data_IF_432175750140
#
_entry.id   IF_432175750140
#
_cell.length_a   1.000
_cell.length_b   1.000
_cell.length_c   1.000
_cell.angle_alpha   90.00
_cell.angle_beta   90.00
_cell.angle_gamma   90.00
#
_symmetry.space_group_name_H-M   'P 1'
#
loop_
_entity.id
_entity.type
_entity.pdbx_description
1 polymer ?
#
# COMPACT_ATOMS: atom_id res chain seq x y z
N UNK A 1 7.24 4.19 14.35
CA UNK A 1 7.70 2.33 14.68
C UNK A 1 6.79 2.15 13.70
N UNK A 2 5.46 2.42 13.24
CA UNK A 2 5.00 1.64 12.09
C UNK A 2 5.66 1.70 10.39
N UNK A 3 5.52 3.01 9.94
CA UNK A 3 7.12 3.34 9.23
C UNK A 3 7.98 2.17 8.82
N UNK A 4 8.62 1.75 9.80
CA UNK A 4 9.56 0.89 10.11
C UNK A 4 9.22 -0.93 9.89
N UNK A 5 8.26 -0.98 10.25
CA UNK A 5 7.77 -2.42 10.38
C UNK A 5 7.43 -2.73 8.32
N UNK A 6 6.50 -1.77 8.40
CA UNK A 6 5.95 -2.02 6.99
C UNK A 6 6.79 -1.62 6.01
N UNK A 7 7.86 -0.68 6.25
CA UNK A 7 9.50 -0.81 5.34
C UNK A 7 10.12 -1.97 4.81
N UNK A 8 10.63 -2.57 5.99
CA UNK A 8 11.10 -4.01 6.15
C UNK A 8 10.74 -4.92 5.52
N UNK A 9 8.90 -4.81 5.85
CA UNK A 9 8.20 -5.86 5.49
C UNK A 9 8.15 -6.35 4.10
N UNK A 10 7.60 -5.01 3.57
CA UNK A 10 7.96 -4.95 1.79
C UNK A 10 9.58 -5.14 1.49
N UNK A 11 10.50 -4.62 1.87
CA UNK A 11 12.19 -4.91 1.31
C UNK A 11 12.12 -6.43 1.21
N UNK A 12 11.41 -7.32 2.41
CA UNK A 12 12.05 -8.55 2.56
C UNK A 12 10.92 -9.49 1.68
N UNK A 13 9.39 -8.93 1.07
CA UNK A 13 9.42 -9.62 0.00
C UNK A 13 9.36 -9.30 -1.09
N UNK A 14 10.46 -7.84 -1.30
CA UNK A 14 10.80 -8.06 -2.78
C UNK A 14 12.25 -8.53 -2.66
N UNK A 15 12.97 -8.91 -1.38
CA UNK A 15 14.05 -9.91 -1.57
C UNK A 15 13.76 -11.22 -1.79
N UNK A 16 12.35 -11.84 -1.27
CA UNK A 16 11.94 -13.27 -1.45
C UNK A 16 11.27 -13.45 -2.88
N UNK A 17 11.27 -12.66 -3.65
CA UNK A 17 10.41 -12.44 -5.38
C UNK A 17 8.97 -12.91 -5.18
N UNK A 18 8.43 -12.32 -3.99
CA UNK A 18 6.91 -12.42 -4.37
C UNK A 18 6.13 -12.14 -4.74
N UNK A 19 6.67 -11.26 -5.55
CA UNK A 19 5.93 -10.47 -6.50
C UNK A 19 5.63 -11.08 -7.83
N UNK A 20 5.16 -11.94 -7.93
CA UNK A 20 5.18 -12.85 -9.57
C UNK A 20 4.23 -12.40 -10.72
N UNK A 21 3.40 -11.36 -10.43
CA UNK A 21 2.14 -11.04 -10.71
C UNK A 21 2.86 -9.61 -11.15
N UNK A 22 2.22 -9.08 -12.65
CA UNK A 22 2.07 -7.88 -12.77
C UNK A 22 1.12 -6.64 -11.94
N UNK A 23 0.30 -7.71 -11.39
CA UNK A 23 -0.69 -6.83 -10.76
C UNK A 23 -0.48 -6.57 -8.83
N UNK A 24 0.73 -7.70 -8.46
CA UNK A 24 1.06 -7.28 -7.58
C UNK A 24 2.57 -6.52 -7.49
N UNK A 25 3.34 -6.68 -8.56
CA UNK A 25 4.25 -5.43 -8.88
C UNK A 25 3.66 -4.31 -9.26
N UNK A 26 2.38 -4.36 -9.83
CA UNK A 26 1.80 -3.09 -9.82
C UNK A 26 1.73 -1.99 -8.36
N UNK A 27 1.07 -2.96 -7.63
CA UNK A 27 0.79 -2.48 -6.02
C UNK A 27 2.05 -2.01 -5.49
N UNK A 28 2.80 -3.25 -5.55
CA UNK A 28 4.26 -2.47 -4.84
C UNK A 28 4.63 -1.61 -5.25
N UNK A 29 4.80 -1.44 -6.66
CA UNK A 29 5.31 0.40 -7.36
C UNK A 29 4.34 1.40 -6.62
N UNK A 30 2.78 1.23 -6.87
CA UNK A 30 1.58 2.32 -5.96
C UNK A 30 2.62 2.60 -4.78
N UNK A 31 2.52 1.96 -4.42
CA UNK A 31 2.96 1.66 -2.29
C UNK A 31 4.39 2.02 -2.30
N UNK A 32 5.40 1.75 -2.79
CA UNK A 32 6.51 2.53 -3.28
C UNK A 32 6.16 4.45 -3.70
N UNK A 33 5.50 4.67 -4.14
CA UNK A 33 4.90 5.97 -4.40
C UNK A 33 4.50 6.59 -3.32
N UNK A 34 3.15 5.95 -2.37
CA UNK A 34 2.59 6.55 -1.73
C UNK A 34 3.24 6.68 -0.19
N UNK A 35 4.49 5.70 0.23
CA UNK A 35 4.95 5.74 0.73
C UNK A 35 6.36 7.07 0.54
N UNK A 36 6.58 7.43 -0.46
CA UNK A 36 7.51 8.67 -0.65
C UNK A 36 7.23 9.92 -0.14
N UNK A 37 5.50 9.62 -0.30
CA UNK A 37 4.46 10.67 -0.02
C UNK A 37 4.34 11.16 1.69
N UNK A 38 4.45 10.25 2.03
CA UNK A 38 4.31 10.03 3.11
C UNK A 38 5.79 10.20 4.16
N UNK A 39 6.54 10.08 3.11
CA UNK A 39 8.03 10.20 3.30
C UNK A 39 7.85 12.20 3.80
N UNK A 40 8.00 12.62 2.40
CA UNK A 40 7.83 13.63 2.24
C UNK A 40 7.06 14.58 3.39
N UNK A 41 5.85 14.35 3.84
CA UNK A 41 5.61 14.75 5.05
C UNK A 41 5.97 14.76 6.60
N UNK A 42 6.10 13.50 6.79
CA UNK A 42 7.07 13.27 8.31
C UNK A 42 8.52 13.94 8.13
N UNK A 43 8.95 14.48 6.82
CA UNK A 43 10.27 15.20 6.86
C UNK A 43 10.23 16.48 6.37
N UNK A 44 8.86 17.16 6.09
CA UNK A 44 8.46 18.16 6.21
C UNK A 44 9.53 18.89 4.73
N UNK A 45 9.70 18.03 3.95
CA UNK A 45 10.30 18.37 2.69
C UNK A 45 9.39 18.08 1.47
N UNK A 46 9.48 19.82 0.82
CA UNK A 46 8.75 19.46 -0.30
C UNK A 46 9.59 18.50 -1.50
N UNK A 47 8.98 17.69 -1.87
CA UNK A 47 9.51 16.81 -2.86
C UNK A 47 9.51 16.83 -4.77
N UNK A 48 7.98 17.04 -4.71
CA UNK A 48 7.35 17.13 -5.67
C UNK A 48 5.97 18.37 -5.07
N UNK A 49 5.49 18.70 -6.37
CA UNK A 49 4.61 19.47 -6.96
C UNK A 49 3.25 19.58 -5.76
N UNK A 50 2.55 19.87 -4.80
CA UNK A 50 1.32 19.30 -4.46
C UNK A 50 0.09 18.94 -5.20
N UNK A 51 0.50 19.42 -6.43
CA UNK A 51 -0.78 18.76 -7.48
C UNK A 51 -0.25 16.97 -8.09
N UNK A 52 0.53 16.73 -7.67
CA UNK A 52 1.26 16.00 -7.86
C UNK A 52 0.69 14.59 -6.64
N UNK A 53 0.94 15.17 -5.43
CA UNK A 53 0.27 14.44 -4.20
C UNK A 53 -0.99 14.37 -4.24
N UNK A 54 -2.04 14.98 -4.60
CA UNK A 54 -3.48 15.27 -4.55
C UNK A 54 -3.34 14.22 -5.44
N UNK A 55 -3.08 13.76 -6.77
CA UNK A 55 -3.21 12.64 -7.85
C UNK A 55 -2.88 11.17 -7.16
N UNK A 56 -1.81 11.53 -6.10
CA UNK A 56 -0.77 10.09 -5.65
C UNK A 56 -2.03 9.36 -4.88
N UNK A 57 -2.58 10.79 -3.85
CA UNK A 57 -4.13 10.50 -2.74
C UNK A 57 -5.14 9.57 -3.01
N UNK A 58 -5.28 10.29 -4.69
CA UNK A 58 -6.75 10.11 -5.13
C UNK A 58 -6.87 8.73 -6.32
N UNK A 59 -5.24 8.69 -6.61
CA UNK A 59 -5.44 7.06 -7.22
C UNK A 59 -4.88 6.14 -6.82
N UNK A 60 -3.87 6.70 -5.87
CA UNK A 60 -3.54 5.52 -4.34
C UNK A 60 -4.69 5.12 -3.66
N UNK A 61 -5.19 5.88 -3.21
CA UNK A 61 -6.05 5.22 -2.45
C UNK A 61 -7.48 4.01 -2.86
N UNK A 62 -8.04 4.66 -3.97
CA UNK A 62 -8.56 4.15 -5.33
C UNK A 62 -8.32 2.91 -5.53
N UNK A 63 -6.57 2.34 -5.42
CA UNK A 63 -5.79 1.23 -5.67
C UNK A 63 -5.86 0.29 -5.10
N UNK A 64 -5.49 0.95 -3.62
CA UNK A 64 -5.58 0.45 -2.13
C UNK A 64 -6.80 -0.37 -2.20
N UNK A 65 -7.66 0.18 -2.57
CA UNK A 65 -9.35 -0.36 -1.76
C UNK A 65 -9.59 -1.36 -3.49
N UNK A 66 -9.13 -1.03 -4.82
CA UNK A 66 -9.69 -1.99 -5.35
C UNK A 66 -8.29 -3.34 -4.98
N UNK A 67 -6.98 -3.07 -4.78
CA UNK A 67 -6.28 -4.49 -4.53
C UNK A 67 -6.83 -5.17 -3.48
N UNK A 68 -7.35 -4.33 -2.28
CA UNK A 68 -7.81 -5.24 -0.94
C UNK A 68 -9.11 -6.00 -0.82
N UNK A 69 -10.11 -5.41 -2.02
CA UNK A 69 -11.51 -6.09 -1.91
C UNK A 69 -11.12 -7.08 -2.99
N UNK A 70 -10.67 -6.75 -4.23
CA UNK A 70 -10.76 -7.68 -5.12
C UNK A 70 -9.55 -8.56 -5.57
N UNK A 71 -7.97 -8.36 -5.04
CA UNK A 71 -7.31 -8.77 -5.61
C UNK A 71 -6.54 -9.44 -3.91
N UNK A 72 -5.90 -8.76 -3.71
CA UNK A 72 -5.33 -9.26 -2.12
C UNK A 72 -5.49 -10.94 -1.73
N UNK A 73 -6.90 -11.59 -1.84
CA UNK A 73 -7.30 -13.17 -1.72
C UNK A 73 -6.59 -13.71 -3.14
N UNK A 74 -7.11 -13.04 -3.98
CA UNK A 74 -6.23 -13.95 -5.15
C UNK A 74 -4.95 -14.05 -5.52
N UNK A 75 -4.37 -13.41 -4.53
CA UNK A 75 -2.52 -12.97 -4.69
C UNK A 75 -2.41 -13.42 -3.07
N UNK A 76 -3.09 -13.80 -2.04
CA UNK A 76 -2.66 -13.96 -1.04
C UNK A 76 -0.92 -14.95 -0.69
N UNK A 77 -0.92 -16.13 -2.08
CA UNK A 77 0.39 -16.84 -2.49
C UNK A 77 1.33 -16.22 -2.70
N UNK A 78 1.28 -14.84 -3.41
CA UNK A 78 2.38 -14.32 -3.61
C UNK A 78 2.63 -13.54 -2.23
N UNK A 79 2.34 -13.55 -1.49
CA UNK A 79 2.53 -12.32 -0.16
C UNK A 79 2.99 -14.00 0.94
N UNK A 80 3.12 -15.14 0.51
CA UNK A 80 3.14 -16.33 0.93
C UNK A 80 2.61 -16.49 2.39
N UNK A 81 1.05 -15.96 2.56
CA UNK A 81 -0.08 -16.29 3.06
C UNK A 81 -0.30 -17.99 2.57
N UNK A 82 -1.03 -18.89 3.75
CA UNK A 82 -1.73 -19.88 2.43
C UNK A 82 -3.10 -19.30 1.87
N UNK A 83 -3.02 -20.16 0.42
CA UNK A 83 -4.14 -20.29 -0.38
C UNK A 83 -5.26 -21.21 0.76
N UNK A 84 -5.88 -20.38 1.46
CA UNK A 84 -7.01 -21.03 2.32
C UNK A 84 -7.55 -21.01 1.13
N UNK A 85 -8.64 -22.43 1.49
CA UNK A 85 -9.81 -23.14 0.37
C UNK A 85 -10.95 -21.83 0.99
N UNK A 86 -11.05 -21.07 1.91
CA UNK A 86 -12.19 -20.10 2.09
C UNK A 86 -11.85 -18.57 1.86
N UNK A 87 -12.73 -18.39 1.50
CA UNK A 87 -12.53 -16.37 0.99
C UNK A 87 -12.39 -15.94 2.20
N UNK A 88 -11.60 -15.21 2.11
CA UNK A 88 -10.76 -14.10 3.00
C UNK A 88 -11.90 -13.09 3.62
N UNK A 89 -12.56 -13.01 5.36
CA UNK A 89 -13.84 -12.57 5.74
C UNK A 89 -13.99 -10.87 5.51
N UNK A 90 -14.98 -10.34 5.13
CA UNK A 90 -14.72 -8.93 4.36
C UNK A 90 -14.21 -8.12 5.80
N UNK A 91 -14.00 -8.63 7.51
CA UNK A 91 -14.03 -8.11 8.20
C UNK A 91 -12.26 -7.80 8.10
N UNK A 92 -11.53 -9.15 7.34
CA UNK A 92 -10.19 -9.06 7.46
C UNK A 92 -9.62 -7.85 6.46
N UNK A 93 -10.38 -8.14 5.35
CA UNK A 93 -10.28 -6.95 4.19
C UNK A 93 -10.38 -5.58 4.44
N UNK A 94 -11.46 -5.57 5.62
CA UNK A 94 -11.74 -4.03 6.49
C UNK A 94 -10.37 -3.45 7.16
N UNK A 95 -10.25 -4.25 8.01
CA UNK A 95 -9.12 -4.30 9.13
C UNK A 95 -7.85 -4.11 8.08
N UNK A 96 -7.38 -4.49 7.09
CA UNK A 96 -6.67 -4.25 5.96
C UNK A 96 -6.60 -2.73 5.78
N UNK A 97 -7.66 -2.31 5.47
CA UNK A 97 -8.09 -0.80 4.69
C UNK A 97 -7.93 0.36 5.72
N UNK A 98 -8.40 -0.34 7.36
CA UNK A 98 -8.25 0.75 8.83
C UNK A 98 -6.28 1.16 8.49
N UNK A 99 -5.50 -0.06 8.55
CA UNK A 99 -4.10 -0.19 9.08
C UNK A 99 -3.27 1.12 7.57
N UNK A 100 -4.42 0.90 6.79
CA UNK A 100 -3.67 1.99 5.90
C UNK A 100 -3.94 3.37 5.83
N UNK A 101 -5.20 3.51 6.49
CA UNK A 101 -5.60 5.06 6.52
C UNK A 101 -4.40 6.40 7.24
N UNK A 102 -3.50 5.80 7.93
CA UNK A 102 -2.03 6.38 8.47
C UNK A 102 -1.65 6.92 7.49
N UNK A 103 -1.71 6.29 6.65
CA UNK A 103 -0.19 6.57 5.13
C UNK A 103 -1.09 7.56 4.05
N UNK A 104 -2.43 7.21 4.09
CA UNK A 104 -3.17 8.27 3.44
C UNK A 104 -3.38 9.35 4.01
N UNK A 105 -3.59 9.28 5.46
CA UNK A 105 -4.01 11.03 5.93
C UNK A 105 -2.51 12.12 5.90
N UNK A 106 -1.26 11.19 6.05
CA UNK A 106 -0.47 11.70 6.09
C UNK A 106 -0.05 12.47 4.27
N UNK A 107 -0.67 11.55 3.33
CA UNK A 107 -0.32 12.03 2.19
C UNK A 107 -1.43 13.03 2.00
N UNK A 108 -2.65 12.94 2.34
CA UNK A 108 -3.29 13.80 2.66
C UNK A 108 -3.38 15.42 3.17
N UNK A 109 -2.46 15.87 3.99
CA UNK A 109 -2.06 16.47 4.99
C UNK A 109 -0.53 17.24 4.17
N UNK A 110 0.32 16.31 3.23
CA UNK A 110 1.11 16.91 2.22
C UNK A 110 1.01 17.15 1.17
N UNK A 111 -0.74 17.32 0.52
CA UNK A 111 -0.99 17.42 -0.29
C UNK A 111 -1.70 18.82 -0.57
N UNK A 112 -2.49 19.14 0.67
CA UNK A 112 -3.39 19.90 0.59
C UNK A 112 -3.40 20.94 2.31
#
# INVERSE_FOLDING_TARGET
MYLGFMGTTAIWFLIKGKYKNNVTRLDFVISIITWFGLFGYVTETEMLTPLVWKIVFVFGLLWDVIFTIFFAERYAGDFGLEEEEEPMPLAAKLSGLIFVLPLYYGIFQYAF
#
